data_IF_635894151803
#
_entry.id   IF_635894151803
#
_cell.length_a   1.000
_cell.length_b   1.000
_cell.length_c   1.000
_cell.angle_alpha   90.00
_cell.angle_beta   90.00
_cell.angle_gamma   90.00
#
_symmetry.space_group_name_H-M   'P 1'
#
loop_
_entity.id
_entity.type
_entity.pdbx_description
1 polymer ?
#
# COMPACT_ATOMS: atom_id res chain seq x y z
N UNK A 1 -14.98 20.45 9.67
CA UNK A 1 -13.56 20.16 10.57
C UNK A 1 -13.12 19.44 9.62
N UNK A 2 -13.76 18.07 9.72
CA UNK A 2 -13.28 16.95 8.72
C UNK A 2 -12.96 17.28 7.59
N UNK A 3 -14.00 17.47 6.49
CA UNK A 3 -14.01 17.97 5.29
C UNK A 3 -13.05 19.09 5.29
N UNK A 4 -12.83 19.88 5.90
CA UNK A 4 -11.48 20.98 5.58
C UNK A 4 -10.23 20.19 5.39
N UNK A 5 -10.17 19.37 6.73
CA UNK A 5 -8.57 18.84 6.53
C UNK A 5 -8.85 17.99 5.17
N UNK A 6 -9.47 17.01 4.81
CA UNK A 6 -9.86 16.21 3.15
C UNK A 6 -9.35 17.30 2.24
N UNK A 7 -10.30 18.40 2.44
CA UNK A 7 -10.10 19.29 0.93
C UNK A 7 -8.66 19.98 1.02
N UNK A 8 -7.99 20.55 2.48
CA UNK A 8 -6.49 20.70 2.32
C UNK A 8 -5.47 19.64 1.76
N UNK A 9 -6.10 18.46 2.36
CA UNK A 9 -4.95 17.25 2.49
C UNK A 9 -5.21 17.46 0.17
N UNK A 10 -6.26 17.51 -0.18
CA UNK A 10 -6.74 16.92 -1.68
C UNK A 10 -5.79 18.43 -2.08
N UNK A 11 -6.14 19.71 -1.91
CA UNK A 11 -5.32 20.73 -2.33
C UNK A 11 -3.69 20.79 -2.77
N UNK A 12 -3.39 20.38 -1.93
CA UNK A 12 -1.98 19.90 -1.46
C UNK A 12 -1.26 18.96 -2.28
N UNK A 13 -2.02 17.64 -2.43
CA UNK A 13 -1.43 16.24 -3.03
C UNK A 13 -2.35 15.30 -4.34
N UNK A 14 -3.76 16.96 -4.54
CA UNK A 14 -3.93 15.78 -6.31
C UNK A 14 -3.23 15.73 -6.99
N UNK A 15 -2.08 16.44 -7.18
CA UNK A 15 -1.00 16.58 -8.22
C UNK A 15 -0.25 15.39 -7.94
N UNK A 16 0.51 14.92 -7.05
CA UNK A 16 0.89 14.29 -6.67
C UNK A 16 0.29 12.61 -6.88
N UNK A 17 -0.82 12.93 -6.74
CA UNK A 17 -1.38 11.64 -6.44
C UNK A 17 -1.36 10.80 -4.91
N UNK A 18 -0.91 11.33 -4.25
CA UNK A 18 -0.75 10.58 -2.65
C UNK A 18 -0.17 11.46 -2.04
N UNK A 19 -1.03 11.05 -0.55
CA UNK A 19 -1.10 11.92 0.98
C UNK A 19 -0.18 10.78 1.62
N UNK A 20 1.31 11.00 2.10
CA UNK A 20 1.95 10.34 3.41
C UNK A 20 1.63 10.74 4.68
N UNK A 21 1.13 9.92 5.96
CA UNK A 21 0.57 9.46 6.77
C UNK A 21 0.93 10.88 8.28
N UNK A 22 2.13 11.20 7.47
CA UNK A 22 2.99 12.51 7.80
C UNK A 22 2.31 13.88 7.42
N UNK A 23 2.01 13.70 6.44
CA UNK A 23 1.01 14.70 5.99
C UNK A 23 -0.11 15.13 6.88
N UNK A 24 -1.02 13.86 6.97
CA UNK A 24 -2.20 14.14 7.57
C UNK A 24 -1.91 14.38 8.91
N UNK A 25 -0.81 13.55 9.34
CA UNK A 25 -0.81 13.95 11.24
C UNK A 25 0.03 15.67 11.32
N UNK A 26 0.39 16.43 10.21
CA UNK A 26 0.81 18.10 10.17
C UNK A 26 -0.85 18.41 10.21
N UNK A 27 -1.10 18.26 9.55
CA UNK A 27 -2.43 19.02 8.97
C UNK A 27 -3.55 18.82 10.05
N UNK A 28 -3.90 17.70 11.03
CA UNK A 28 -4.20 17.15 12.17
C UNK A 28 -3.91 18.11 13.31
N UNK A 29 -2.34 18.18 12.85
CA UNK A 29 -1.94 18.73 14.12
C UNK A 29 -2.35 18.53 15.93
N UNK A 30 -2.84 19.51 16.43
CA UNK A 30 -2.82 19.08 17.90
C UNK A 30 -4.63 18.70 18.05
N UNK A 31 -5.45 18.50 17.06
CA UNK A 31 -6.74 18.64 16.74
C UNK A 31 -6.78 17.23 17.46
N UNK A 32 -8.02 16.68 18.42
CA UNK A 32 -8.49 15.57 18.51
C UNK A 32 -9.12 14.82 17.93
N UNK A 33 -8.43 13.98 16.72
CA UNK A 33 -9.29 13.03 16.11
C UNK A 33 -9.58 11.85 16.34
N UNK A 34 -10.53 11.08 16.26
CA UNK A 34 -10.91 9.97 16.98
C UNK A 34 -10.48 8.82 15.63
N UNK A 35 -10.05 7.64 16.00
CA UNK A 35 -9.81 6.96 15.18
C UNK A 35 -10.42 6.65 14.03
N UNK A 36 -11.84 6.87 13.71
CA UNK A 36 -13.16 6.68 13.11
C UNK A 36 -13.09 7.23 12.15
N UNK A 37 -12.48 8.95 12.81
CA UNK A 37 -12.34 10.06 11.83
C UNK A 37 -11.41 9.68 11.10
N UNK A 38 -9.90 9.50 11.78
CA UNK A 38 -9.08 8.80 10.57
C UNK A 38 -9.26 8.33 9.57
N UNK A 39 -9.82 7.33 9.78
CA UNK A 39 -10.28 6.19 8.59
C UNK A 39 -11.51 6.96 7.80
N UNK A 40 -12.28 7.50 8.06
CA UNK A 40 -13.16 8.76 7.43
C UNK A 40 -12.03 9.76 6.18
N UNK A 41 -11.02 10.17 7.17
CA UNK A 41 -10.06 10.91 5.94
C UNK A 41 -9.62 10.22 5.11
N UNK A 42 -9.31 9.27 5.17
CA UNK A 42 -8.28 8.16 4.50
C UNK A 42 -9.30 7.41 3.43
N UNK A 43 -10.72 7.08 3.78
CA UNK A 43 -11.13 6.58 2.60
C UNK A 43 -11.55 8.05 1.85
N UNK A 44 -12.18 8.64 2.01
CA UNK A 44 -12.49 10.25 1.47
C UNK A 44 -11.61 10.91 0.11
N UNK A 45 -10.05 10.40 1.34
CA UNK A 45 -8.82 10.48 -0.06
C UNK A 45 -9.11 9.93 -0.97
N UNK A 46 -9.28 8.83 -0.51
CA UNK A 46 -9.06 7.36 -2.00
C UNK A 46 -10.29 7.41 -2.78
N UNK A 47 -11.48 7.86 -2.00
CA UNK A 47 -12.67 8.04 -3.47
C UNK A 47 -12.25 8.82 -3.81
N UNK A 48 -11.09 10.21 -3.64
CA UNK A 48 -11.21 10.80 -4.46
C UNK A 48 -9.64 11.13 -5.13
N UNK A 49 -9.31 9.37 -5.27
CA UNK A 49 -8.29 9.00 -6.18
C UNK A 49 -6.77 9.17 -5.91
N UNK A 50 -6.67 9.92 -4.91
CA UNK A 50 -5.56 9.84 -4.03
C UNK A 50 -5.15 8.12 -3.24
N UNK A 51 -4.01 8.62 -2.97
CA UNK A 51 -3.10 6.85 -2.54
C UNK A 51 -2.75 7.25 -1.06
N UNK A 52 -3.03 7.03 0.20
CA UNK A 52 -3.00 6.85 1.38
C UNK A 52 -1.81 6.02 1.83
N UNK A 53 -0.36 6.73 2.89
CA UNK A 53 0.33 5.96 3.63
C UNK A 53 1.67 5.88 2.47
N UNK A 54 3.05 5.50 2.73
CA UNK A 54 4.09 5.46 2.53
C UNK A 54 4.65 5.07 0.78
N UNK A 55 5.40 5.94 0.01
CA UNK A 55 5.65 4.82 -1.12
C UNK A 55 6.36 3.94 -1.06
N UNK A 56 5.87 2.91 -1.97
CA UNK A 56 6.41 1.46 -2.27
C UNK A 56 8.26 1.92 -2.72
N UNK A 57 9.02 1.97 -1.84
CA UNK A 57 10.39 2.05 -2.49
C UNK A 57 10.34 0.79 -3.55
N UNK A 58 12.05 1.66 -3.99
CA UNK A 58 12.43 0.31 -5.46
C UNK A 58 12.93 -0.85 -4.53
N UNK A 59 13.73 -1.15 -3.35
CA UNK A 59 13.34 -2.61 -2.21
C UNK A 59 12.43 -3.11 -2.54
N UNK A 60 11.46 -2.83 -2.25
CA UNK A 60 10.23 -3.01 -1.85
C UNK A 60 9.81 -3.83 -3.27
N UNK A 61 9.58 -2.85 -4.35
CA UNK A 61 9.08 -3.38 -5.48
C UNK A 61 9.66 -4.66 -6.16
N UNK A 62 11.48 -4.76 -5.69
CA UNK A 62 12.03 -5.69 -6.33
C UNK A 62 12.13 -6.81 -5.52
N UNK A 63 11.65 -6.55 -4.20
CA UNK A 63 11.20 -8.14 -3.58
C UNK A 63 9.80 -8.25 -4.37
N UNK A 64 8.90 -7.62 -4.16
CA UNK A 64 7.57 -7.80 -4.38
C UNK A 64 7.52 -8.77 -5.79
N UNK A 65 8.44 -8.20 -6.87
CA UNK A 65 8.49 -8.67 -8.35
C UNK A 65 9.16 -10.35 -7.92
N UNK A 66 10.19 -10.43 -7.14
CA UNK A 66 10.67 -11.87 -6.72
C UNK A 66 9.58 -12.49 -6.24
N UNK A 67 9.26 -12.38 -5.36
CA UNK A 67 8.17 -12.81 -4.60
C UNK A 67 7.04 -13.46 -5.47
N UNK A 68 6.57 -12.47 -6.31
CA UNK A 68 4.91 -12.98 -7.40
C UNK A 68 5.82 -13.81 -8.43
N UNK A 69 7.10 -13.84 -8.99
CA UNK A 69 7.74 -14.85 -9.96
C UNK A 69 8.03 -15.68 -9.33
N UNK A 70 8.43 -15.96 -7.99
CA UNK A 70 8.48 -17.55 -7.33
C UNK A 70 7.54 -18.12 -7.07
N UNK A 71 6.00 -16.85 -6.90
CA UNK A 71 5.07 -17.98 -6.57
C UNK A 71 4.38 -18.55 -7.64
N UNK A 72 4.40 -17.41 -8.90
CA UNK A 72 3.83 -18.20 -10.37
C UNK A 72 4.65 -19.50 -10.81
N UNK A 73 5.39 -19.50 -10.93
CA UNK A 73 7.19 -20.69 -11.30
C UNK A 73 6.65 -21.94 -10.44
N UNK A 74 5.98 -21.60 -9.10
CA UNK A 74 5.88 -22.79 -8.48
C UNK A 74 4.00 -22.99 -8.45
N UNK A 75 3.99 -22.22 -8.67
CA UNK A 75 2.40 -22.69 -9.18
C UNK A 75 2.36 -23.39 -10.35
N UNK A 76 2.72 -23.30 -11.37
CA UNK A 76 3.09 -23.94 -12.34
C UNK A 76 3.33 -25.59 -11.97
N UNK A 77 4.71 -25.35 -11.48
CA UNK A 77 5.08 -26.57 -11.22
C UNK A 77 4.73 -27.71 -9.86
N UNK A 78 3.67 -26.90 -8.89
CA UNK A 78 2.76 -27.65 -8.27
C UNK A 78 1.30 -28.06 -8.43
N UNK A 79 1.05 -27.51 -9.29
CA UNK A 79 -0.33 -27.38 -10.14
C UNK A 79 -1.53 -26.80 -8.77
N UNK A 80 -1.17 -26.15 -7.94
CA UNK A 80 -1.59 -25.84 -6.80
C UNK A 80 -1.43 -24.71 -6.62
N UNK A 81 -2.11 -23.72 -5.47
CA UNK A 81 -1.17 -22.07 -4.55
C UNK A 81 -0.29 -22.77 -3.82
N UNK A 82 0.95 -22.24 -4.34
CA UNK A 82 2.21 -22.57 -2.85
C UNK A 82 1.82 -21.50 -2.03
N UNK A 83 2.24 -22.25 -0.68
CA UNK A 83 2.48 -21.88 0.61
C UNK A 83 3.12 -20.52 0.61
N UNK A 84 3.15 -19.90 2.04
CA UNK A 84 3.67 -18.93 2.15
C UNK A 84 5.29 -19.53 2.13
N UNK A 85 5.57 -20.26 3.24
CA UNK A 85 6.30 -21.46 3.65
C UNK A 85 7.50 -21.68 2.03
N UNK A 86 6.62 -22.08 1.21
CA UNK A 86 7.22 -22.78 -0.04
C UNK A 86 8.14 -21.40 -0.76
N UNK A 87 7.10 -20.32 -1.07
CA UNK A 87 7.31 -19.29 -1.53
C UNK A 87 8.46 -19.09 -1.05
N UNK A 88 8.61 -18.84 0.32
CA UNK A 88 10.03 -18.10 0.81
C UNK A 88 11.10 -19.09 0.67
N UNK A 89 11.00 -20.12 0.59
CA UNK A 89 12.39 -21.10 0.17
C UNK A 89 12.48 -20.57 -0.83
N UNK A 90 11.88 -20.63 -2.07
CA UNK A 90 12.38 -20.39 -3.50
C UNK A 90 12.59 -18.72 -3.65
N UNK A 91 12.20 -17.99 -3.04
CA UNK A 91 12.59 -16.86 -3.27
C UNK A 91 14.07 -15.84 -2.80
N UNK A 92 14.01 -17.05 -1.45
CA UNK A 92 14.70 -16.55 -0.68
C UNK A 92 14.63 -15.19 0.54
N UNK A 93 13.46 -14.59 0.42
CA UNK A 93 12.78 -13.67 1.67
C UNK A 93 12.25 -14.34 2.77
N UNK A 94 12.74 -13.74 3.87
CA UNK A 94 12.05 -14.08 4.86
C UNK A 94 10.08 -14.52 4.82
N UNK A 95 9.76 -15.40 5.34
CA UNK A 95 8.32 -15.65 5.83
C UNK A 95 7.01 -14.37 5.82
N UNK A 96 7.82 -13.65 6.39
CA UNK A 96 6.91 -12.18 6.61
C UNK A 96 7.17 -11.09 5.29
N UNK A 97 8.27 -11.52 4.98
CA UNK A 97 8.50 -10.23 3.85
C UNK A 97 7.17 -10.80 2.51
N UNK A 98 7.63 -12.41 2.18
CA UNK A 98 6.65 -12.96 1.37
C UNK A 98 5.03 -12.42 1.48
N UNK A 99 4.51 -12.41 2.89
CA UNK A 99 3.14 -12.07 3.61
C UNK A 99 3.14 -10.46 3.02
N UNK A 100 3.65 -9.67 3.29
CA UNK A 100 3.68 -8.07 3.43
C UNK A 100 4.05 -8.09 1.36
N UNK A 101 4.56 -8.56 1.13
CA UNK A 101 4.59 -8.90 -0.71
C UNK A 101 3.23 -8.96 -1.16
N UNK A 102 2.60 -10.30 -1.10
CA UNK A 102 1.59 -10.66 -1.51
C UNK A 102 0.61 -10.37 -1.18
N UNK A 103 0.31 -9.54 0.10
CA UNK A 103 -0.81 -8.49 0.87
C UNK A 103 -0.76 -7.43 -0.23
N UNK A 104 0.20 -7.06 -0.30
CA UNK A 104 0.66 -5.33 -1.41
C UNK A 104 0.31 -5.62 -3.24
N UNK A 105 0.99 -6.91 -3.57
CA UNK A 105 0.48 -7.49 -4.84
C UNK A 105 -1.30 -8.18 -4.79
N UNK A 106 -1.72 -8.45 -4.25
CA UNK A 106 -3.52 -8.87 -4.33
C UNK A 106 -4.22 -7.22 -3.69
N UNK A 107 -3.73 -5.95 -3.27
CA UNK A 107 -4.36 -4.91 -3.31
C UNK A 107 -4.22 -4.17 -4.82
N UNK A 108 -5.42 -4.19 -5.58
CA UNK A 108 -6.01 -3.75 -7.14
C UNK A 108 -5.41 -2.14 -7.02
N UNK A 109 -4.44 -1.85 -7.39
CA UNK A 109 -3.88 -0.36 -7.56
C UNK A 109 -2.63 -0.54 -7.91
N UNK A 110 -2.16 -0.78 -9.15
CA UNK A 110 -0.89 -0.74 -9.92
C UNK A 110 -1.46 0.21 -10.79
N UNK A 111 -1.15 2.08 -10.04
CA UNK A 111 -1.59 2.93 -11.00
C UNK A 111 -0.46 2.58 -12.53
N UNK A 112 -1.03 2.64 -13.46
CA UNK A 112 -0.28 2.53 -14.89
C UNK A 112 0.34 3.99 -14.82
N UNK A 113 1.43 5.01 -14.75
CA UNK A 113 1.90 5.95 -14.85
C UNK A 113 2.46 5.42 -16.53
N UNK A 114 1.32 6.35 -16.95
CA UNK A 114 2.04 6.33 -18.67
C UNK A 114 2.55 7.94 -18.70
#
# INVERSE_FOLDING_TARGET
MIQSIIDELYARHHASGRVDLNDIAEIIGPRSVSYEEVDHIVERLEARGLVVGEPIDAIEVSVMKRVLGAARSLRSSLGRNPTIAEIAASSGDPAHVVRRALERGVSPRVVRSY
#
